data_IF_003239831708
#
_entry.id   IF_003239831708
#
_cell.length_a   1.000
_cell.length_b   1.000
_cell.length_c   1.000
_cell.angle_alpha   90.00
_cell.angle_beta   90.00
_cell.angle_gamma   90.00
#
_symmetry.space_group_name_H-M   'P 1'
#
loop_
_entity.id
_entity.type
_entity.pdbx_description
1 polymer ?
#
# COMPACT_ATOMS: atom_id res chain seq x y z
N UNK A 1 -31.55 -55.82 13.35
CA UNK A 1 -30.06 -55.70 13.82
C UNK A 1 -29.61 -54.62 12.52
N UNK A 2 -30.24 -52.99 12.81
CA UNK A 2 -29.10 -51.95 13.34
C UNK A 2 -28.33 -52.00 12.40
N UNK A 3 -27.50 -51.41 11.42
CA UNK A 3 -27.15 -49.94 11.38
C UNK A 3 -26.28 -49.81 10.59
N UNK A 4 -25.75 -48.87 9.04
CA UNK A 4 -26.16 -47.43 9.07
C UNK A 4 -25.71 -47.03 7.84
N UNK A 5 -26.44 -46.29 7.08
CA UNK A 5 -26.23 -45.49 5.95
C UNK A 5 -24.80 -44.11 6.73
N UNK A 6 -23.61 -44.32 6.19
CA UNK A 6 -22.84 -43.58 6.04
C UNK A 6 -22.80 -42.67 5.11
N UNK A 7 -23.93 -41.74 5.22
CA UNK A 7 -23.67 -40.31 5.11
C UNK A 7 -22.56 -39.86 5.09
N UNK A 8 -21.57 -39.65 3.97
CA UNK A 8 -20.08 -38.81 4.07
C UNK A 8 -20.64 -37.21 4.22
N UNK A 9 -20.91 -36.43 5.18
CA UNK A 9 -20.72 -35.11 5.00
C UNK A 9 -19.55 -34.37 4.07
N UNK A 10 -20.49 -33.87 2.80
CA UNK A 10 -19.73 -32.79 1.59
C UNK A 10 -19.08 -31.88 2.58
N UNK A 11 -18.03 -32.07 3.74
CA UNK A 11 -17.26 -31.05 3.49
C UNK A 11 -16.60 -29.47 2.52
N UNK A 12 -18.04 -29.35 1.65
CA UNK A 12 -17.80 -28.12 1.13
C UNK A 12 -17.05 -26.59 1.75
N UNK A 13 -15.74 -27.04 1.54
CA UNK A 13 -15.00 -25.61 1.91
C UNK A 13 -15.33 -24.68 1.32
N UNK A 14 -16.12 -23.64 1.46
CA UNK A 14 -16.60 -22.51 0.93
C UNK A 14 -15.15 -21.56 2.02
N UNK A 15 -14.10 -21.36 1.31
CA UNK A 15 -13.23 -20.58 1.32
C UNK A 15 -13.78 -19.54 0.76
N UNK A 16 -14.63 -18.63 1.51
CA UNK A 16 -15.12 -17.27 0.84
C UNK A 16 -13.87 -16.80 0.31
N UNK A 17 -13.70 -15.89 -1.02
CA UNK A 17 -12.74 -15.05 -0.99
C UNK A 17 -12.94 -13.85 0.19
N UNK A 18 -11.77 -14.03 1.26
CA UNK A 18 -11.34 -12.76 2.21
C UNK A 18 -11.49 -11.58 1.21
N UNK A 19 -12.63 -10.53 1.57
CA UNK A 19 -13.34 -9.35 1.00
C UNK A 19 -11.71 -8.80 1.26
N UNK A 20 -11.74 -7.94 0.02
CA UNK A 20 -10.40 -7.11 0.30
C UNK A 20 -10.91 -6.41 0.93
N UNK A 21 -10.06 -6.11 2.58
CA UNK A 21 -9.69 -5.37 3.21
C UNK A 21 -9.38 -3.65 2.36
N UNK A 22 -9.93 -2.34 1.85
CA UNK A 22 -9.41 -1.62 1.70
C UNK A 22 -8.63 -0.93 2.97
N UNK A 23 -7.63 -1.29 3.23
CA UNK A 23 -6.88 -0.78 4.62
C UNK A 23 -5.97 0.34 4.52
N UNK A 24 -6.21 1.06 3.02
CA UNK A 24 -5.24 2.11 2.98
C UNK A 24 -6.05 3.65 2.92
N UNK A 25 -6.25 4.27 3.36
CA UNK A 25 -6.65 5.44 3.02
C UNK A 25 -5.45 6.01 2.76
N UNK A 26 -5.37 5.38 1.50
CA UNK A 26 -4.29 5.97 0.71
C UNK A 26 -4.27 7.94 -0.08
N UNK A 27 -4.66 8.85 0.72
CA UNK A 27 -4.56 10.02 0.20
C UNK A 27 -2.68 10.44 0.62
N UNK A 28 -2.43 10.24 -0.81
CA UNK A 28 -1.14 10.97 -1.10
C UNK A 28 -1.01 12.06 -1.98
N UNK A 29 -0.08 12.81 -1.66
CA UNK A 29 -0.30 14.25 -1.78
C UNK A 29 1.37 14.50 -2.71
N UNK A 30 1.26 15.13 -3.72
CA UNK A 30 3.14 15.42 -4.27
C UNK A 30 3.77 16.70 -3.67
N UNK A 31 4.55 16.58 -2.88
CA UNK A 31 5.63 17.30 -2.38
C UNK A 31 6.15 18.52 -3.23
N UNK A 32 6.51 19.80 -3.01
CA UNK A 32 7.52 20.30 -3.78
C UNK A 32 8.38 19.78 -4.13
N UNK A 33 9.40 18.84 -4.04
CA UNK A 33 10.48 18.38 -4.17
C UNK A 33 10.43 17.48 -5.74
N UNK A 34 11.53 17.63 -6.10
CA UNK A 34 11.68 16.59 -7.64
C UNK A 34 12.45 15.43 -7.16
N UNK A 35 12.02 14.58 -7.70
CA UNK A 35 12.32 13.14 -7.70
C UNK A 35 13.05 12.45 -9.09
N UNK A 36 13.33 13.90 -9.81
CA UNK A 36 14.06 13.43 -11.10
C UNK A 36 12.69 13.04 -12.57
N UNK A 37 13.46 13.09 -13.45
CA UNK A 37 12.61 12.13 -14.74
C UNK A 37 11.39 12.66 -14.53
N UNK A 38 10.96 13.87 -14.17
CA UNK A 38 9.78 14.67 -14.03
C UNK A 38 8.53 13.95 -13.15
N UNK A 39 9.24 13.04 -11.79
CA UNK A 39 8.49 12.36 -10.77
C UNK A 39 8.75 13.38 -9.51
N UNK A 40 7.90 13.72 -9.16
CA UNK A 40 7.80 14.10 -7.35
C UNK A 40 8.45 13.10 -6.63
N UNK A 41 8.33 13.64 -4.93
CA UNK A 41 8.17 12.68 -4.14
C UNK A 41 7.33 12.95 -3.76
N UNK A 42 6.20 11.69 -3.29
CA UNK A 42 4.74 11.70 -2.86
C UNK A 42 5.11 11.45 -1.39
N UNK A 43 4.14 11.77 -0.83
CA UNK A 43 3.98 11.33 0.73
C UNK A 43 2.52 10.73 0.90
N UNK A 44 2.67 9.49 1.11
CA UNK A 44 1.56 8.36 1.79
C UNK A 44 1.24 8.91 3.27
N UNK A 45 0.22 8.68 3.54
CA UNK A 45 -0.32 8.90 5.12
C UNK A 45 -0.94 7.04 5.48
N UNK A 46 -0.44 6.68 6.51
CA UNK A 46 -1.08 5.64 6.82
C UNK A 46 -1.95 5.38 8.14
N UNK A 47 -2.89 4.48 8.39
CA UNK A 47 -3.56 4.92 9.62
C UNK A 47 -2.27 5.05 10.91
N UNK A 48 -2.11 5.50 11.63
CA UNK A 48 -0.99 5.48 12.94
C UNK A 48 -1.79 4.85 14.11
N UNK A 49 -3.44 3.91 14.40
CA UNK A 49 -3.57 3.19 15.09
C UNK A 49 -3.10 1.61 14.52
N UNK A 50 -2.65 1.52 13.44
CA UNK A 50 -2.12 0.88 13.23
C UNK A 50 -0.72 0.45 12.23
N UNK A 51 0.88 0.85 13.30
CA UNK A 51 1.69 0.96 13.02
C UNK A 51 2.64 -0.09 11.81
N UNK A 52 2.99 -0.03 10.87
CA UNK A 52 3.47 -0.60 10.23
C UNK A 52 5.16 -0.58 9.49
N UNK A 53 6.13 -1.58 9.09
CA UNK A 53 6.98 -1.75 8.78
C UNK A 53 7.10 -0.74 7.75
N UNK A 54 8.49 -0.78 7.01
CA UNK A 54 8.25 0.11 5.98
C UNK A 54 8.35 -1.06 4.61
N UNK A 55 8.69 -1.84 4.71
CA UNK A 55 8.03 -2.76 3.27
C UNK A 55 7.09 -3.00 3.21
N UNK A 56 6.20 -3.36 4.57
CA UNK A 56 4.71 -3.33 4.59
C UNK A 56 4.08 -1.94 3.59
N UNK A 57 4.72 -0.67 4.19
CA UNK A 57 4.17 0.84 3.68
C UNK A 57 4.43 0.66 2.42
N UNK A 58 5.71 -0.06 1.55
CA UNK A 58 6.63 0.33 0.60
C UNK A 58 5.21 -0.36 -0.71
N UNK A 59 4.69 -2.06 -0.03
CA UNK A 59 4.00 -2.81 -0.49
C UNK A 59 2.70 -2.35 -0.51
N UNK A 60 2.10 -1.48 0.46
CA UNK A 60 0.51 -0.57 0.20
C UNK A 60 1.20 -0.13 -0.99
N UNK A 61 1.89 1.05 -0.74
CA UNK A 61 1.73 2.34 -1.27
C UNK A 61 2.17 1.93 -3.18
N UNK A 62 2.76 1.19 -3.19
CA UNK A 62 2.68 0.26 -4.69
C UNK A 62 1.52 0.03 -5.24
N UNK A 63 0.67 -0.64 -4.47
CA UNK A 63 -0.93 -1.40 -4.97
C UNK A 63 -2.07 0.36 -4.95
N UNK A 64 -1.64 1.15 -4.18
CA UNK A 64 -2.41 1.89 -4.06
C UNK A 64 -2.25 2.92 -5.44
N UNK A 65 -0.90 3.21 -5.95
CA UNK A 65 -0.31 3.58 -7.12
C UNK A 65 -0.61 3.21 -8.38
N UNK A 66 -0.34 1.50 -8.21
CA UNK A 66 -1.02 0.85 -9.05
C UNK A 66 -2.32 0.49 -9.58
N UNK A 67 -3.65 1.32 -8.63
CA UNK A 67 -4.93 1.36 -8.81
C UNK A 67 -4.74 2.82 -9.42
N UNK A 68 -4.02 4.13 -9.08
CA UNK A 68 -4.43 4.94 -9.96
C UNK A 68 -3.93 4.99 -11.46
N UNK A 69 -4.60 5.30 -12.50
CA UNK A 69 -4.20 5.14 -13.82
C UNK A 69 -3.84 6.36 -14.46
N UNK A 70 -3.92 7.88 -13.56
CA UNK A 70 -2.80 9.06 -13.98
C UNK A 70 -1.71 8.74 -13.09
N UNK A 71 -1.17 7.87 -12.54
CA UNK A 71 0.15 8.14 -11.37
C UNK A 71 1.01 6.74 -12.02
N UNK A 72 2.39 6.72 -11.91
CA UNK A 72 3.61 5.73 -12.38
C UNK A 72 4.26 6.25 -11.08
N UNK A 73 4.80 4.63 -10.60
CA UNK A 73 5.94 4.37 -9.45
C UNK A 73 6.99 4.51 -10.13
N UNK A 74 8.29 5.14 -10.10
CA UNK A 74 9.50 5.17 -10.99
C UNK A 74 10.39 4.38 -10.60
N UNK A 75 9.86 4.32 -8.91
CA UNK A 75 11.45 3.33 -8.41
C UNK A 75 12.55 4.60 -7.99
N UNK A 76 12.85 3.73 -6.36
CA UNK A 76 13.75 4.44 -5.55
C UNK A 76 14.20 3.34 -5.41
N UNK A 77 15.37 3.11 -4.41
CA UNK A 77 15.93 2.24 -3.85
C UNK A 77 15.84 1.95 -2.22
N UNK A 78 15.40 0.80 -1.77
CA UNK A 78 14.16 0.92 -0.64
C UNK A 78 15.32 1.81 0.46
N UNK A 79 16.68 1.88 0.80
CA UNK A 79 17.14 2.64 1.28
C UNK A 79 17.14 4.13 1.07
N UNK A 80 17.04 4.98 -0.53
CA UNK A 80 16.73 6.01 -0.49
C UNK A 80 15.11 6.34 0.20
N UNK A 81 14.65 5.48 -0.28
CA UNK A 81 12.78 5.33 0.45
C UNK A 81 13.04 5.60 1.84
N UNK A 82 13.91 4.92 2.66
CA UNK A 82 13.79 4.85 3.73
C UNK A 82 14.49 6.20 4.44
N UNK A 83 15.89 6.83 3.71
CA UNK A 83 16.32 7.99 3.73
C UNK A 83 15.30 9.66 3.97
N UNK A 84 14.61 9.26 2.57
CA UNK A 84 13.67 10.61 2.30
C UNK A 84 12.14 10.71 3.01
N UNK A 85 11.98 9.37 3.91
CA UNK A 85 10.66 8.47 4.56
C UNK A 85 11.08 9.47 6.29
N UNK A 86 12.39 9.22 6.27
CA UNK A 86 12.98 9.59 7.92
C UNK A 86 13.00 11.34 7.88
N UNK A 87 13.29 11.89 6.77
CA UNK A 87 13.05 13.26 6.53
C UNK A 87 11.81 13.85 6.97
N UNK A 88 10.80 13.56 6.84
CA UNK A 88 9.74 13.59 7.41
C UNK A 88 9.23 13.70 9.03
N UNK A 89 10.57 13.42 9.75
CA UNK A 89 10.39 13.47 11.51
C UNK A 89 10.20 12.23 11.35
N UNK A 90 11.13 11.38 12.82
CA UNK A 90 10.66 10.69 13.40
C UNK A 90 9.82 9.82 14.04
N UNK A 91 8.98 10.95 14.46
CA UNK A 91 7.49 10.74 14.81
C UNK A 91 6.33 10.11 14.09
N UNK A 92 6.86 10.47 12.66
CA UNK A 92 5.85 9.95 11.54
C UNK A 92 6.70 8.57 11.18
N UNK A 93 7.54 8.10 11.24
CA UNK A 93 8.57 6.86 10.89
C UNK A 93 7.28 5.63 10.18
N UNK A 94 6.65 5.05 11.40
CA UNK A 94 5.49 4.09 11.10
C UNK A 94 4.18 4.65 10.48
N UNK A 95 4.09 5.79 9.97
CA UNK A 95 3.02 6.30 9.34
C UNK A 95 2.67 7.14 8.08
N UNK A 96 4.17 7.06 7.79
CA UNK A 96 4.08 8.27 6.85
C UNK A 96 5.13 7.81 5.67
N UNK A 97 5.45 7.67 4.31
CA UNK A 97 5.92 7.01 2.84
C UNK A 97 6.29 8.23 2.63
N UNK A 98 7.52 8.14 2.37
CA UNK A 98 8.07 8.94 1.10
C UNK A 98 8.25 8.59 0.27
N UNK A 99 8.21 8.73 -1.13
CA UNK A 99 8.48 7.54 -2.26
C UNK A 99 8.02 8.45 -3.64
N UNK A 100 8.82 8.23 -4.82
CA UNK A 100 8.84 8.81 -6.27
C UNK A 100 7.92 8.04 -7.42
N UNK A 101 6.94 9.19 -7.64
CA UNK A 101 5.47 9.17 -8.07
C UNK A 101 5.72 10.05 -9.48
N UNK A 102 5.16 9.66 -10.65
CA UNK A 102 5.27 10.79 -11.36
C UNK A 102 3.37 10.34 -11.62
N UNK A 103 3.33 11.22 -12.13
CA UNK A 103 0.82 11.70 -12.05
C UNK A 103 1.03 12.41 -13.22
N UNK A 104 0.25 12.58 -13.94
CA UNK A 104 -0.03 12.70 -14.98
C UNK A 104 -1.20 14.34 -14.57
N UNK A 105 -1.03 15.72 -14.46
CA UNK A 105 -1.70 16.55 -13.61
C UNK A 105 -3.06 16.97 -14.38
N UNK A 106 -2.66 16.71 -15.69
CA UNK A 106 -4.34 17.15 -16.32
C UNK A 106 -5.21 16.68 -16.58
N UNK A 107 -5.39 15.64 -15.37
CA UNK A 107 -6.73 14.81 -14.71
C UNK A 107 -7.02 14.47 -13.08
N UNK A 108 -5.98 15.44 -12.61
CA UNK A 108 -6.21 16.17 -11.41
C UNK A 108 -7.28 17.36 -10.94
#
# INVERSE_FOLDING_TARGET
MRRALILLPFLAACVAPEASVPDVSTRHFASTESAGNGARWHIFLFDPSAPRDLDTRIALARRAIEADPACRWIGASRAEIATRTAEQGERYAESVLAAPVRCDTRRA
#
